data_IF_297819916043
#
_entry.id   IF_297819916043
#
_cell.length_a   1.000
_cell.length_b   1.000
_cell.length_c   1.000
_cell.angle_alpha   90.00
_cell.angle_beta   90.00
_cell.angle_gamma   90.00
#
_symmetry.space_group_name_H-M   'P 1'
#
loop_
_entity.id
_entity.type
_entity.pdbx_description
1 polymer ?
#
# COMPACT_ATOMS: atom_id res chain seq x y z
N UNK A 1 -1.67 51.65 -0.76
CA UNK A 1 -1.13 50.39 0.27
C UNK A 1 -2.07 49.26 -0.40
N UNK A 2 -1.34 48.36 -1.77
CA UNK A 2 -1.75 47.21 -2.36
C UNK A 2 -1.24 46.07 -2.03
N UNK A 3 -1.86 45.41 -1.39
CA UNK A 3 -2.15 43.98 -0.80
C UNK A 3 -2.33 43.40 -2.05
N UNK A 4 -1.37 42.29 -2.75
CA UNK A 4 -1.74 41.20 -3.77
C UNK A 4 -2.14 40.09 -2.77
N UNK A 5 -3.24 39.44 -3.26
CA UNK A 5 -3.47 38.13 -2.74
C UNK A 5 -2.56 37.30 -2.94
N UNK A 6 -1.21 36.49 -2.33
CA UNK A 6 -1.00 35.93 -2.20
C UNK A 6 -1.56 34.74 -2.42
N UNK A 7 -1.08 34.07 -3.92
CA UNK A 7 -1.69 32.98 -4.74
C UNK A 7 -1.64 31.38 -3.92
N UNK A 8 -3.21 30.96 -3.46
CA UNK A 8 -3.50 29.63 -2.65
C UNK A 8 -1.97 28.38 -3.14
N UNK A 9 -1.35 28.10 -2.72
CA UNK A 9 -1.00 26.32 -3.16
C UNK A 9 -1.79 25.84 -4.03
N UNK A 10 -1.00 25.53 -4.96
CA UNK A 10 -1.97 24.45 -6.09
C UNK A 10 -2.56 23.48 -5.51
N UNK A 11 -2.36 22.90 -4.60
CA UNK A 11 -2.81 21.52 -3.49
C UNK A 11 -4.40 22.10 -3.10
N UNK A 12 -4.59 23.45 -3.12
CA UNK A 12 -5.81 23.56 -2.70
C UNK A 12 -6.60 24.63 -3.26
N UNK A 13 -6.63 24.30 -4.74
CA UNK A 13 -7.42 24.80 -5.99
C UNK A 13 -8.44 24.17 -5.53
N UNK A 14 -9.73 24.21 -5.44
CA UNK A 14 -11.10 23.70 -5.71
C UNK A 14 -10.82 23.63 -7.12
N UNK A 15 -11.16 22.17 -7.34
CA UNK A 15 -11.20 21.40 -8.81
C UNK A 15 -13.18 22.19 -9.08
N UNK A 16 -12.58 22.74 -10.12
CA UNK A 16 -13.62 23.32 -10.91
C UNK A 16 -14.48 21.96 -11.63
N UNK A 17 -15.69 21.87 -10.93
CA UNK A 17 -16.73 20.28 -11.36
C UNK A 17 -17.46 21.22 -11.78
N UNK A 18 -18.39 20.83 -12.89
CA UNK A 18 -19.43 21.69 -13.52
C UNK A 18 -20.52 20.12 -13.46
N UNK A 19 -21.73 20.73 -12.50
CA UNK A 19 -22.76 19.35 -12.75
C UNK A 19 -24.46 19.94 -13.52
N UNK A 20 -24.72 18.94 -14.10
CA UNK A 20 -25.36 19.65 -15.03
C UNK A 20 -27.14 19.36 -14.33
N UNK A 21 -27.45 20.68 -13.35
CA UNK A 21 -28.88 20.00 -12.70
C UNK A 21 -30.00 20.47 -13.51
N UNK A 22 -31.23 19.66 -12.94
CA UNK A 22 -32.75 19.77 -13.62
C UNK A 22 -32.74 20.99 -13.01
N UNK A 23 -34.03 22.13 -13.86
CA UNK A 23 -34.54 23.38 -13.37
C UNK A 23 -35.52 23.13 -12.35
N UNK A 24 -36.03 22.09 -11.58
CA UNK A 24 -37.02 21.74 -10.80
C UNK A 24 -35.83 21.66 -9.48
N UNK A 25 -34.24 21.55 -9.23
CA UNK A 25 -33.63 21.33 -8.85
C UNK A 25 -32.89 21.90 -8.01
N UNK A 26 -32.75 23.10 -9.50
CA UNK A 26 -31.84 23.99 -8.92
C UNK A 26 -32.65 25.36 -8.29
N UNK A 27 -34.46 25.39 -8.82
CA UNK A 27 -35.10 26.17 -8.02
C UNK A 27 -34.65 25.61 -6.92
N UNK A 28 -35.04 24.69 -6.32
CA UNK A 28 -35.18 24.03 -4.77
C UNK A 28 -33.74 24.37 -3.93
N UNK A 29 -33.13 24.33 -4.25
CA UNK A 29 -31.47 24.84 -3.97
C UNK A 29 -31.09 26.46 -4.10
N UNK A 30 -31.34 26.89 -4.78
CA UNK A 30 -31.45 28.55 -5.04
C UNK A 30 -32.50 28.95 -3.86
N UNK A 31 -33.75 28.09 -3.67
CA UNK A 31 -34.53 28.73 -2.39
C UNK A 31 -33.87 28.94 -0.86
N UNK A 32 -33.50 27.52 -0.75
CA UNK A 32 -32.84 27.15 -0.03
C UNK A 32 -31.26 27.35 0.39
N UNK A 33 -30.39 28.09 -0.33
CA UNK A 33 -29.60 29.13 -0.34
C UNK A 33 -29.67 30.73 0.42
N UNK A 34 -30.94 31.32 -0.31
CA UNK A 34 -31.49 32.25 -0.34
C UNK A 34 -31.49 31.81 1.50
N UNK A 35 -32.81 30.89 1.91
CA UNK A 35 -33.15 30.98 2.87
C UNK A 35 -31.85 30.75 4.07
N UNK A 36 -30.96 30.35 3.98
CA UNK A 36 -29.57 29.78 4.88
C UNK A 36 -29.10 31.07 4.60
N UNK A 37 -29.03 32.36 3.76
CA UNK A 37 -27.84 32.91 3.88
C UNK A 37 -26.62 32.23 3.04
N UNK A 38 -26.68 31.66 2.28
CA UNK A 38 -25.66 30.97 1.52
C UNK A 38 -25.97 31.36 0.03
N UNK A 39 -24.48 31.14 -0.47
CA UNK A 39 -24.51 31.08 -1.98
C UNK A 39 -25.02 29.54 -2.51
N UNK A 40 -25.00 29.53 -3.53
CA UNK A 40 -25.85 28.23 -4.25
C UNK A 40 -24.87 27.27 -4.16
N UNK A 41 -23.63 27.61 -4.92
CA UNK A 41 -22.41 26.21 -4.06
C UNK A 41 -22.10 26.12 -3.31
N UNK A 42 -21.91 26.89 -2.14
CA UNK A 42 -22.08 27.34 -0.77
C UNK A 42 -23.10 25.91 0.00
N UNK A 43 -24.93 25.71 -0.38
CA UNK A 43 -25.33 25.05 -0.19
C UNK A 43 -25.66 23.59 -0.68
N UNK A 44 -24.81 23.48 -1.81
CA UNK A 44 -24.57 22.52 -2.57
C UNK A 44 -23.75 21.41 -1.88
N UNK A 45 -22.49 22.32 -1.42
CA UNK A 45 -21.16 21.63 -0.93
C UNK A 45 -21.96 20.97 0.90
N UNK A 46 -22.36 22.03 1.39
CA UNK A 46 -23.28 21.72 2.97
C UNK A 46 -23.70 20.64 2.44
N UNK A 47 -24.89 20.01 1.74
CA UNK A 47 -25.46 19.25 1.29
C UNK A 47 -24.57 18.07 0.93
N UNK A 48 -23.64 18.24 0.23
CA UNK A 48 -23.11 17.11 -0.23
C UNK A 48 -22.13 16.56 1.49
N UNK A 49 -21.18 17.82 1.77
CA UNK A 49 -21.09 17.08 2.88
C UNK A 49 -21.50 16.53 3.80
N UNK A 50 -23.03 16.55 4.24
CA UNK A 50 -23.84 15.92 5.04
C UNK A 50 -24.45 14.59 4.80
N UNK A 51 -23.60 14.45 3.38
CA UNK A 51 -24.88 12.92 2.68
C UNK A 51 -24.19 12.11 3.73
N UNK A 52 -24.67 11.49 4.49
CA UNK A 52 -24.66 10.37 4.94
C UNK A 52 -23.59 9.38 4.06
N UNK A 53 -23.99 8.90 3.20
CA UNK A 53 -23.52 7.73 2.43
C UNK A 53 -21.78 8.19 2.20
N UNK A 54 -21.59 9.78 2.65
CA UNK A 54 -20.20 9.42 2.06
C UNK A 54 -19.41 9.64 3.12
N UNK A 55 -20.16 9.43 4.41
CA UNK A 55 -19.26 9.06 5.84
C UNK A 55 -19.04 7.40 5.64
N UNK A 56 -20.18 6.87 5.66
CA UNK A 56 -19.92 5.27 5.11
C UNK A 56 -18.90 5.05 3.81
N UNK A 57 -18.87 5.42 2.67
CA UNK A 57 -18.23 5.21 2.15
C UNK A 57 -16.89 5.09 2.42
N UNK A 58 -16.79 6.67 3.24
CA UNK A 58 -15.14 6.98 3.49
C UNK A 58 -14.63 5.81 5.43
N UNK A 59 -15.70 5.44 6.02
CA UNK A 59 -15.89 4.45 7.11
C UNK A 59 -15.36 3.12 6.47
N UNK A 60 -15.98 3.09 4.98
CA UNK A 60 -15.49 1.61 4.79
C UNK A 60 -14.14 1.54 4.21
N UNK A 61 -13.88 2.42 2.77
CA UNK A 61 -12.52 3.03 2.69
C UNK A 61 -11.20 2.79 4.28
N UNK A 62 -11.43 3.58 5.42
CA UNK A 62 -10.58 3.43 6.29
C UNK A 62 -10.65 1.93 6.92
N UNK A 63 -12.02 1.32 7.09
CA UNK A 63 -11.54 -0.50 7.13
C UNK A 63 -10.71 -1.11 6.36
N UNK A 64 -10.90 -1.23 4.93
CA UNK A 64 -10.39 -1.66 3.56
C UNK A 64 -8.72 -1.48 4.18
N UNK A 65 -8.38 -0.34 4.06
CA UNK A 65 -7.20 -0.13 4.68
C UNK A 65 -6.26 -0.73 5.68
N UNK A 66 -7.30 -0.58 6.82
CA UNK A 66 -6.59 -1.01 7.94
C UNK A 66 -6.87 -2.55 7.86
N UNK A 67 -7.32 -3.23 7.19
CA UNK A 67 -7.25 -4.51 6.77
C UNK A 67 -5.98 -4.84 6.05
N UNK A 68 -6.07 -4.20 4.73
CA UNK A 68 -5.03 -4.25 3.74
C UNK A 68 -3.64 -3.88 4.39
N UNK A 69 -3.53 -2.80 5.19
CA UNK A 69 -2.39 -3.38 6.23
C UNK A 69 -2.21 -4.45 7.13
N UNK A 70 -3.07 -4.68 8.20
CA UNK A 70 -2.66 -6.07 8.66
C UNK A 70 -2.10 -7.09 7.71
N UNK A 71 -2.36 -7.03 6.63
CA UNK A 71 -2.45 -8.32 5.61
C UNK A 71 -0.85 -8.05 5.14
N UNK A 72 -0.64 -6.63 4.92
CA UNK A 72 0.78 -6.59 4.57
C UNK A 72 1.90 -6.89 5.56
N UNK A 73 1.41 -6.15 6.93
CA UNK A 73 1.88 -6.67 7.76
C UNK A 73 2.45 -8.12 8.11
N UNK A 74 1.19 -9.12 7.96
CA UNK A 74 1.36 -10.31 8.53
C UNK A 74 2.22 -11.34 7.28
N UNK A 75 1.79 -11.15 5.87
CA UNK A 75 2.34 -11.04 4.68
C UNK A 75 4.64 -11.04 5.32
N UNK A 76 4.48 -9.65 5.49
CA UNK A 76 6.03 -9.26 6.15
C UNK A 76 6.46 -10.21 7.26
N UNK A 77 5.77 -10.61 7.82
CA UNK A 77 6.44 -11.33 9.19
C UNK A 77 6.71 -12.50 8.53
N UNK A 78 5.41 -13.19 7.63
CA UNK A 78 6.01 -14.56 7.24
C UNK A 78 7.20 -14.91 6.37
N UNK A 79 7.41 -13.73 5.51
CA UNK A 79 8.52 -13.54 4.67
C UNK A 79 9.53 -13.80 5.69
N UNK A 80 9.72 -12.79 6.55
CA UNK A 80 10.45 -12.73 8.04
C UNK A 80 10.81 -14.15 8.32
N UNK A 81 10.15 -14.80 8.80
CA UNK A 81 10.03 -16.11 9.16
C UNK A 81 10.58 -17.28 8.58
N UNK A 82 10.31 -17.21 7.11
CA UNK A 82 11.01 -17.93 6.16
C UNK A 82 12.41 -17.34 5.79
N UNK A 83 12.77 -16.46 5.87
CA UNK A 83 14.14 -16.02 5.84
C UNK A 83 15.14 -16.78 6.88
N UNK A 84 14.48 -16.72 7.97
CA UNK A 84 15.34 -17.33 9.10
C UNK A 84 15.43 -18.26 8.98
N UNK A 85 14.51 -19.58 8.30
CA UNK A 85 14.46 -20.88 8.17
C UNK A 85 15.50 -20.91 7.70
N UNK A 86 15.80 -20.18 5.85
CA UNK A 86 16.57 -20.22 5.01
C UNK A 86 17.98 -19.91 5.22
N UNK A 87 17.66 -19.38 6.05
CA UNK A 87 19.33 -18.49 7.09
C UNK A 87 20.15 -19.86 7.84
N UNK A 88 19.32 -20.00 8.63
CA UNK A 88 19.61 -21.70 9.69
C UNK A 88 20.00 -22.73 8.37
N UNK A 89 18.90 -23.20 7.35
CA UNK A 89 19.14 -23.78 6.53
C UNK A 89 20.92 -23.82 5.78
N UNK A 90 20.96 -22.71 5.23
CA UNK A 90 22.25 -22.48 4.34
C UNK A 90 23.40 -22.08 5.78
N UNK A 91 23.19 -22.08 6.85
CA UNK A 91 24.27 -22.44 8.26
C UNK A 91 24.55 -23.94 8.35
N UNK A 92 23.51 -24.80 8.13
CA UNK A 92 24.16 -25.92 8.11
C UNK A 92 24.90 -26.72 6.60
N UNK A 93 24.16 -26.27 5.84
CA UNK A 93 24.47 -26.60 4.44
C UNK A 93 26.25 -25.82 4.09
N UNK A 94 26.66 -25.30 4.83
CA UNK A 94 27.71 -24.77 4.77
C UNK A 94 28.64 -25.27 6.01
N UNK A 95 28.49 -25.59 6.93
CA UNK A 95 29.32 -26.64 7.75
C UNK A 95 29.13 -28.07 7.43
N UNK A 96 28.07 -28.64 6.52
CA UNK A 96 28.22 -29.72 6.25
C UNK A 96 29.63 -29.60 5.08
N UNK A 97 29.04 -28.95 3.83
CA UNK A 97 30.83 -28.93 2.80
C UNK A 97 31.79 -28.42 3.64
N UNK A 98 31.92 -28.15 4.80
CA UNK A 98 33.30 -28.09 5.62
C UNK A 98 33.49 -29.09 6.00
N UNK A 99 32.68 -30.17 6.58
CA UNK A 99 32.87 -31.83 7.06
C UNK A 99 33.41 -32.22 5.74
N UNK A 100 32.76 -32.27 4.55
CA UNK A 100 33.18 -32.75 3.19
C UNK A 100 34.09 -32.50 2.71
N UNK A 101 34.85 -31.90 3.32
CA UNK A 101 36.44 -30.85 2.74
C UNK A 101 36.80 -31.99 2.05
N UNK A 102 37.24 -33.31 2.46
CA UNK A 102 38.12 -34.20 2.37
C UNK A 102 37.85 -35.53 1.15
N UNK A 103 36.41 -35.40 0.76
CA UNK A 103 35.55 -35.86 -0.24
C UNK A 103 36.92 -36.26 -1.31
N UNK A 104 37.25 -37.77 -1.29
CA UNK A 104 37.51 -37.60 -2.99
C UNK A 104 36.46 -37.46 -3.88
N UNK A 105 37.36 -37.32 -4.81
CA UNK A 105 36.50 -36.85 -6.25
C UNK A 105 36.28 -37.88 -6.94
N UNK A 106 35.36 -38.12 -7.89
CA UNK A 106 34.55 -39.20 -8.24
C UNK A 106 33.89 -40.38 -7.10
N UNK A 107 33.59 -40.09 -6.17
CA UNK A 107 32.65 -40.80 -5.13
C UNK A 107 31.32 -39.81 -5.15
N UNK A 108 30.05 -41.12 -4.78
CA UNK A 108 28.81 -40.60 -4.18
C UNK A 108 28.91 -39.53 -3.19
N UNK A 109 29.62 -39.54 -2.52
CA UNK A 109 30.23 -38.30 -1.58
C UNK A 109 30.57 -36.55 -2.17
N UNK A 110 31.10 -37.56 -3.15
CA UNK A 110 31.64 -35.90 -4.28
C UNK A 110 30.11 -35.31 -4.96
N UNK A 111 29.65 -36.08 -5.24
CA UNK A 111 28.24 -35.94 -5.67
C UNK A 111 27.28 -35.33 -5.01
N UNK A 112 27.10 -35.48 -3.75
CA UNK A 112 26.21 -34.85 -2.66
C UNK A 112 26.92 -33.80 -2.39
N UNK A 113 28.11 -33.61 -2.20
CA UNK A 113 29.11 -32.23 -1.67
C UNK A 113 28.63 -31.01 -2.77
N UNK A 114 28.37 -31.18 -3.98
CA UNK A 114 28.44 -30.62 -5.49
C UNK A 114 26.71 -29.82 -5.06
N UNK A 115 25.57 -31.10 -4.88
CA UNK A 115 24.15 -30.53 -4.82
C UNK A 115 24.16 -29.53 -3.85
N UNK A 116 24.81 -30.08 -2.44
CA UNK A 116 24.82 -29.05 -0.87
C UNK A 116 25.38 -27.82 -1.41
N UNK A 117 26.52 -27.77 -2.40
CA UNK A 117 27.24 -26.26 -2.99
C UNK A 117 25.64 -25.38 -3.77
N UNK A 118 25.57 -26.03 -4.42
CA UNK A 118 24.59 -25.58 -5.50
C UNK A 118 23.53 -24.66 -5.05
N UNK A 119 22.31 -26.09 -3.89
CA UNK A 119 21.66 -25.69 -2.88
C UNK A 119 21.91 -24.36 -2.14
N UNK A 120 23.17 -24.03 -1.81
CA UNK A 120 23.55 -22.72 -1.09
C UNK A 120 23.71 -21.74 -2.16
N UNK A 121 24.43 -21.76 -3.71
CA UNK A 121 23.78 -21.17 -4.46
C UNK A 121 22.25 -20.37 -4.70
N UNK A 122 21.83 -21.50 -4.74
CA UNK A 122 20.66 -21.00 -4.74
C UNK A 122 19.97 -20.29 -3.88
N UNK A 123 20.03 -20.27 -2.34
CA UNK A 123 19.74 -19.67 -1.61
C UNK A 123 20.33 -18.39 -1.76
N UNK A 124 21.58 -18.16 -1.83
CA UNK A 124 22.92 -16.95 -2.42
C UNK A 124 21.62 -16.12 -3.15
N UNK A 125 21.49 -16.60 -4.34
CA UNK A 125 20.31 -16.21 -5.65
C UNK A 125 18.97 -15.12 -4.66
N UNK A 126 18.47 -16.47 -4.10
CA UNK A 126 17.09 -15.82 -3.48
C UNK A 126 17.31 -14.61 -2.76
N UNK A 127 18.39 -14.49 -1.40
CA UNK A 127 18.91 -13.60 -0.89
C UNK A 127 19.08 -12.21 -1.68
N UNK A 128 19.14 -12.37 -2.95
CA UNK A 128 19.30 -11.01 -4.02
C UNK A 128 17.73 -10.36 -4.09
N UNK A 129 16.80 -11.03 -4.12
CA UNK A 129 15.72 -10.44 -4.24
C UNK A 129 14.60 -9.99 -2.75
N UNK A 130 15.24 -10.33 -1.73
CA UNK A 130 15.28 -9.85 -0.39
C UNK A 130 14.89 -8.29 -0.20
#
# INVERSE_FOLDING_TARGET
>A
VNRRIRGMPKDLEPIKTSVRIPPALHAELERAADAAGLTLNAEMLVRLQQDPRSDVAERLLAEIERRDAAIVDGLRKQIEALWSVLDRADGVMQDLVGAMKQVKPGTDAAGLKREVEFARELISTARRHR
#
